data_IF_437783415084
#
_entry.id   IF_437783415084
#
_cell.length_a   1.000
_cell.length_b   1.000
_cell.length_c   1.000
_cell.angle_alpha   90.00
_cell.angle_beta   90.00
_cell.angle_gamma   90.00
#
_symmetry.space_group_name_H-M   'P 1'
#
loop_
_entity.id
_entity.type
_entity.pdbx_description
1 polymer ?
#
# COMPACT_ATOMS: atom_id res chain seq x y z
N UNK A 1 -34.17 -25.03 -37.25
CA UNK A 1 -33.29 -23.95 -38.00
C UNK A 1 -32.09 -23.72 -36.82
N UNK A 2 -31.00 -24.03 -37.23
CA UNK A 2 -29.84 -23.74 -36.01
C UNK A 2 -29.83 -22.23 -35.99
N UNK A 3 -29.95 -21.60 -34.75
CA UNK A 3 -29.88 -19.60 -34.65
C UNK A 3 -28.58 -19.50 -35.17
N UNK A 4 -28.22 -18.74 -36.03
CA UNK A 4 -27.37 -17.90 -36.31
C UNK A 4 -26.67 -17.25 -35.44
N UNK A 5 -25.30 -17.45 -35.15
CA UNK A 5 -24.32 -16.67 -33.97
C UNK A 5 -23.64 -15.76 -34.29
N UNK A 6 -23.19 -15.04 -34.16
CA UNK A 6 -21.89 -14.00 -34.88
C UNK A 6 -21.51 -14.42 -33.87
N UNK A 7 -19.91 -14.18 -33.82
CA UNK A 7 -18.72 -14.77 -33.52
C UNK A 7 -17.44 -13.62 -34.33
N UNK A 8 -16.30 -14.00 -32.51
CA UNK A 8 -15.12 -12.99 -33.59
C UNK A 8 -14.31 -13.94 -33.33
N UNK A 9 -13.40 -14.22 -34.92
CA UNK A 9 -12.06 -14.99 -34.42
C UNK A 9 -10.58 -14.43 -35.17
N UNK A 10 -9.93 -14.75 -34.48
CA UNK A 10 -8.51 -14.36 -33.93
C UNK A 10 -7.07 -15.36 -34.18
N UNK A 11 -6.08 -15.28 -35.30
CA UNK A 11 -4.98 -16.11 -35.43
C UNK A 11 -4.43 -15.70 -33.99
N UNK A 12 -3.31 -16.66 -33.30
CA UNK A 12 -2.35 -16.57 -32.39
C UNK A 12 -1.54 -15.00 -32.17
N UNK A 13 -1.38 -14.45 -33.06
CA UNK A 13 -0.28 -13.69 -33.35
C UNK A 13 -2.18 -12.26 -32.63
N UNK A 14 -2.76 -12.49 -32.72
CA UNK A 14 -3.86 -11.48 -32.34
C UNK A 14 -4.20 -10.12 -33.37
N UNK A 15 -3.35 -9.84 -34.17
CA UNK A 15 -3.07 -9.04 -35.19
C UNK A 15 -4.25 -8.87 -36.29
N UNK A 16 -5.41 -9.74 -36.67
CA UNK A 16 -6.09 -9.94 -37.60
C UNK A 16 -7.87 -10.37 -36.93
N UNK A 17 -8.67 -9.98 -36.81
CA UNK A 17 -9.73 -10.18 -36.05
C UNK A 17 -10.79 -10.10 -37.83
N UNK A 18 -11.86 -11.35 -37.26
CA UNK A 18 -12.54 -11.64 -38.45
C UNK A 18 -14.22 -11.72 -37.55
N UNK A 19 -14.99 -11.06 -37.97
CA UNK A 19 -16.72 -11.33 -37.50
C UNK A 19 -16.89 -12.15 -38.38
N UNK A 20 -17.04 -13.77 -37.90
CA UNK A 20 -17.87 -14.54 -38.66
C UNK A 20 -19.39 -15.12 -37.85
N UNK A 21 -20.41 -15.55 -38.95
CA UNK A 21 -21.37 -15.84 -38.83
C UNK A 21 -21.79 -16.97 -38.85
N UNK A 22 -21.90 -17.60 -37.54
CA UNK A 22 -22.08 -19.44 -37.75
C UNK A 22 -23.22 -20.44 -37.04
N UNK A 23 -23.57 -21.27 -37.28
CA UNK A 23 -24.47 -22.43 -36.67
C UNK A 23 -24.10 -23.52 -35.74
N UNK A 24 -22.56 -23.36 -35.97
CA UNK A 24 -21.90 -24.64 -35.37
C UNK A 24 -20.49 -24.40 -35.01
N UNK A 25 -19.80 -24.76 -33.86
CA UNK A 25 -17.93 -25.40 -33.63
C UNK A 25 -17.72 -25.63 -34.88
N UNK A 26 -18.00 -26.66 -35.76
CA UNK A 26 -17.64 -26.86 -36.59
C UNK A 26 -17.17 -26.40 -37.93
N UNK A 27 -18.53 -25.59 -37.98
CA UNK A 27 -18.56 -24.54 -39.05
C UNK A 27 -17.65 -23.18 -39.16
N UNK A 28 -17.31 -22.74 -37.23
CA UNK A 28 -16.49 -21.74 -37.28
C UNK A 28 -14.96 -22.28 -37.34
N UNK A 29 -14.40 -23.87 -36.82
CA UNK A 29 -13.43 -24.40 -37.64
C UNK A 29 -12.61 -23.98 -38.89
N UNK A 30 -14.16 -24.49 -40.28
CA UNK A 30 -13.83 -24.26 -41.49
C UNK A 30 -13.95 -22.64 -42.08
N UNK A 31 -14.71 -22.11 -41.49
CA UNK A 31 -15.28 -20.55 -41.89
C UNK A 31 -13.79 -19.89 -40.91
N UNK A 32 -13.31 -20.46 -40.01
CA UNK A 32 -12.30 -19.74 -39.44
C UNK A 32 -10.75 -19.80 -39.81
N UNK A 33 -10.80 -20.79 -40.40
CA UNK A 33 -9.30 -21.49 -41.10
C UNK A 33 -9.32 -20.90 -41.96
N UNK A 34 -10.33 -20.71 -43.11
CA UNK A 34 -10.56 -20.45 -44.33
C UNK A 34 -10.07 -18.58 -44.39
N UNK A 35 -11.01 -17.52 -43.30
CA UNK A 35 -10.53 -16.31 -43.18
C UNK A 35 -9.39 -16.13 -42.28
N UNK A 36 -8.64 -17.04 -41.85
CA UNK A 36 -7.04 -17.17 -41.32
C UNK A 36 -6.40 -17.21 -42.29
N UNK A 37 -6.20 -18.27 -43.63
CA UNK A 37 -5.36 -18.67 -43.99
C UNK A 37 -4.80 -20.09 -43.54
N UNK A 38 -5.07 -20.49 -42.68
CA UNK A 38 -5.09 -22.10 -41.58
C UNK A 38 -4.80 -23.03 -43.05
N UNK A 39 -4.15 -23.71 -43.26
CA UNK A 39 -4.23 -25.29 -44.36
C UNK A 39 -5.89 -25.41 -43.89
N UNK A 40 -6.53 -25.90 -45.14
CA UNK A 40 -7.45 -26.83 -44.43
C UNK A 40 -7.94 -28.27 -43.88
N UNK A 41 -6.38 -28.52 -44.12
CA UNK A 41 -6.08 -30.41 -43.75
C UNK A 41 -5.29 -29.99 -41.98
N UNK A 42 -5.00 -28.85 -41.43
CA UNK A 42 -3.86 -29.18 -40.34
C UNK A 42 -5.79 -28.70 -39.30
N UNK A 43 -5.10 -29.63 -37.81
CA UNK A 43 -5.53 -29.89 -36.81
C UNK A 43 -5.78 -28.24 -36.40
N UNK A 44 -6.87 -27.96 -36.03
CA UNK A 44 -6.92 -26.34 -35.56
C UNK A 44 -8.01 -26.28 -34.08
N UNK A 45 -7.04 -26.15 -33.22
CA UNK A 45 -7.56 -25.95 -31.45
C UNK A 45 -8.71 -24.45 -31.63
N UNK A 46 -9.85 -24.68 -30.89
CA UNK A 46 -10.34 -23.75 -31.27
C UNK A 46 -10.39 -23.00 -29.08
N UNK A 47 -9.59 -21.82 -28.95
CA UNK A 47 -9.81 -21.43 -27.51
C UNK A 47 -10.36 -20.06 -27.14
N UNK A 48 -10.69 -19.64 -26.34
CA UNK A 48 -11.49 -18.60 -25.88
C UNK A 48 -10.13 -17.30 -25.75
N UNK A 49 -10.25 -16.15 -26.38
CA UNK A 49 -9.23 -15.28 -26.26
C UNK A 49 -8.50 -14.73 -25.14
N UNK A 50 -10.01 -14.54 -24.24
CA UNK A 50 -9.58 -13.62 -22.93
C UNK A 50 -8.80 -14.50 -22.14
N UNK A 51 -8.93 -16.09 -21.54
CA UNK A 51 -8.26 -16.83 -21.04
C UNK A 51 -8.02 -18.24 -21.08
N UNK A 52 -8.01 -18.64 -21.98
CA UNK A 52 -7.33 -19.85 -23.09
C UNK A 52 -8.38 -20.88 -22.81
N UNK A 53 -9.16 -20.79 -22.99
CA UNK A 53 -10.10 -22.29 -22.00
C UNK A 53 -10.29 -22.65 -23.45
N UNK A 54 -10.17 -23.99 -23.76
CA UNK A 54 -10.14 -24.53 -24.64
C UNK A 54 -11.39 -25.18 -25.16
N UNK A 55 -12.29 -24.91 -26.40
CA UNK A 55 -13.49 -24.72 -26.75
C UNK A 55 -13.75 -26.29 -27.74
N UNK A 56 -13.90 -27.92 -27.06
CA UNK A 56 -13.73 -28.64 -27.70
C UNK A 56 -15.51 -29.17 -27.56
N UNK A 57 -16.26 -28.97 -26.78
CA UNK A 57 -17.71 -29.13 -27.23
C UNK A 57 -18.56 -27.80 -27.64
N UNK A 58 -19.55 -28.82 -28.16
CA UNK A 58 -20.83 -28.02 -29.30
C UNK A 58 -21.39 -27.18 -27.83
N UNK A 59 -21.77 -28.04 -27.04
CA UNK A 59 -22.68 -27.35 -25.91
C UNK A 59 -21.79 -26.25 -25.16
N UNK A 60 -20.95 -26.50 -24.77
CA UNK A 60 -20.00 -24.84 -24.35
C UNK A 60 -20.02 -24.47 -25.30
N UNK A 61 -19.94 -24.32 -26.42
CA UNK A 61 -19.95 -23.19 -27.55
C UNK A 61 -20.95 -22.59 -27.63
N UNK A 62 -22.47 -22.98 -27.47
CA UNK A 62 -23.76 -22.58 -27.53
C UNK A 62 -24.14 -21.63 -26.00
N UNK A 63 -23.60 -22.48 -25.26
CA UNK A 63 -23.54 -21.27 -23.90
C UNK A 63 -23.19 -20.53 -23.74
N UNK A 64 -22.42 -19.83 -24.43
CA UNK A 64 -21.12 -18.69 -24.25
C UNK A 64 -21.98 -17.72 -24.88
N UNK A 65 -21.51 -16.24 -24.62
CA UNK A 65 -22.10 -15.15 -25.15
C UNK A 65 -22.52 -14.83 -26.73
N UNK A 66 -23.20 -14.54 -27.72
CA UNK A 66 -22.91 -13.80 -29.16
C UNK A 66 -21.72 -12.69 -29.00
N UNK A 67 -21.07 -12.93 -30.51
CA UNK A 67 -19.94 -11.88 -30.40
C UNK A 67 -18.23 -12.15 -29.67
N UNK A 68 -18.76 -13.34 -28.92
CA UNK A 68 -17.26 -13.67 -27.95
C UNK A 68 -16.29 -14.46 -29.12
N UNK A 69 -14.92 -14.03 -29.00
CA UNK A 69 -14.00 -13.66 -29.63
C UNK A 69 -13.74 -15.25 -29.19
N UNK A 70 -12.88 -16.06 -30.34
CA UNK A 70 -12.29 -16.85 -30.51
C UNK A 70 -10.78 -16.76 -31.12
N UNK A 71 -10.03 -17.89 -30.62
CA UNK A 71 -8.31 -17.80 -31.19
C UNK A 71 -8.32 -19.73 -31.55
N UNK A 72 -7.93 -19.57 -33.14
CA UNK A 72 -8.01 -20.56 -33.49
C UNK A 72 -5.99 -20.68 -33.60
N UNK A 73 -5.99 -21.70 -33.10
CA UNK A 73 -4.72 -22.52 -33.03
C UNK A 73 -4.03 -23.68 -33.91
N UNK A 74 -3.20 -23.45 -34.59
CA UNK A 74 -2.45 -24.73 -35.22
C UNK A 74 -1.75 -25.66 -34.20
N UNK A 75 -1.08 -27.01 -35.24
CA UNK A 75 -0.63 -28.25 -34.11
C UNK A 75 0.85 -27.52 -33.14
N UNK A 76 0.74 -26.24 -33.60
CA UNK A 76 2.34 -25.95 -32.45
C UNK A 76 1.90 -24.87 -32.06
N UNK A 77 1.01 -24.29 -32.14
CA UNK A 77 0.62 -22.61 -31.49
C UNK A 77 0.04 -23.10 -29.92
N UNK A 78 0.21 -22.46 -29.21
CA UNK A 78 -0.36 -22.43 -27.97
C UNK A 78 -0.59 -20.73 -27.31
N UNK A 79 -2.26 -20.68 -26.79
CA UNK A 79 -2.87 -19.73 -26.27
C UNK A 79 -1.34 -18.93 -25.19
N UNK A 80 -1.47 -17.76 -25.59
CA UNK A 80 -1.02 -16.76 -24.46
C UNK A 80 -1.42 -15.59 -24.01
N UNK A 81 -1.71 -15.35 -22.52
CA UNK A 81 -2.24 -14.17 -22.15
C UNK A 81 -1.79 -13.12 -22.66
N UNK A 82 -2.46 -12.07 -23.44
CA UNK A 82 -2.17 -10.83 -23.69
C UNK A 82 -1.84 -10.44 -22.46
N UNK A 83 -0.81 -9.43 -22.02
CA UNK A 83 -0.16 -8.68 -21.30
C UNK A 83 -1.23 -7.44 -21.27
N UNK A 84 -2.85 -7.33 -20.65
CA UNK A 84 -3.30 -6.29 -20.47
C UNK A 84 -2.52 -5.93 -18.96
N UNK A 85 -1.96 -4.55 -19.27
CA UNK A 85 -2.19 -4.18 -18.12
C UNK A 85 -3.27 -3.41 -18.27
N UNK A 86 -4.35 -3.65 -16.99
CA UNK A 86 -5.53 -2.90 -16.42
C UNK A 86 -5.03 -1.70 -16.10
N UNK A 87 -5.39 -0.93 -17.20
CA UNK A 87 -5.06 0.55 -17.20
C UNK A 87 -5.01 1.67 -18.47
N UNK A 88 -6.23 1.63 -18.23
CA UNK A 88 -7.11 3.08 -18.91
C UNK A 88 -6.20 3.58 -20.02
N UNK A 89 -4.95 3.70 -20.53
CA UNK A 89 -4.82 5.06 -21.67
C UNK A 89 -4.10 4.75 -22.91
N UNK A 90 -3.66 3.15 -23.02
CA UNK A 90 -2.95 1.98 -23.60
C UNK A 90 -3.51 2.25 -25.39
N UNK A 91 -4.59 2.82 -26.01
CA UNK A 91 -5.11 2.89 -27.18
C UNK A 91 -4.43 3.67 -28.55
N UNK A 92 -2.68 4.48 -27.93
CA UNK A 92 -2.44 5.64 -28.62
C UNK A 92 -0.86 5.17 -28.76
N UNK A 93 -0.44 3.91 -28.39
CA UNK A 93 1.01 3.14 -28.72
C UNK A 93 0.86 1.72 -30.06
N UNK A 94 0.25 2.60 -31.18
CA UNK A 94 0.10 1.53 -32.04
C UNK A 94 1.20 1.83 -33.56
N UNK A 95 2.40 2.63 -32.60
CA UNK A 95 2.98 3.02 -33.85
C UNK A 95 4.91 2.77 -32.91
N UNK A 96 5.37 1.22 -32.78
CA UNK A 96 6.54 0.88 -32.45
C UNK A 96 6.78 -0.57 -32.78
N UNK A 97 6.69 -1.22 -34.39
CA UNK A 97 7.51 -1.95 -34.15
C UNK A 97 9.02 -1.68 -34.21
N UNK A 98 9.58 -2.24 -32.91
CA UNK A 98 10.74 -2.86 -33.20
C UNK A 98 10.90 -4.13 -31.86
N UNK A 99 10.98 -5.87 -32.32
CA UNK A 99 11.81 -6.29 -32.05
C UNK A 99 11.41 -7.01 -30.83
N UNK A 100 11.14 -8.31 -30.96
CA UNK A 100 11.36 -9.39 -29.66
C UNK A 100 12.69 -9.80 -30.71
N UNK A 101 13.67 -10.34 -30.00
CA UNK A 101 14.42 -11.27 -30.27
C UNK A 101 13.94 -12.05 -29.26
N UNK A 102 13.74 -12.98 -29.36
CA UNK A 102 13.99 -14.41 -28.30
C UNK A 102 15.30 -14.81 -27.93
N UNK A 103 15.36 -15.02 -26.95
CA UNK A 103 16.56 -15.24 -26.23
C UNK A 103 15.94 -15.58 -24.43
N UNK A 104 16.33 -16.90 -24.40
CA UNK A 104 16.61 -17.91 -23.12
C UNK A 104 16.99 -16.75 -21.56
N UNK A 105 16.68 -16.88 -20.81
CA UNK A 105 17.23 -16.68 -19.48
C UNK A 105 18.25 -15.45 -19.05
N UNK A 106 17.86 -14.37 -20.17
CA UNK A 106 18.56 -13.29 -19.59
C UNK A 106 17.90 -12.08 -18.94
N UNK A 107 18.12 -11.49 -17.72
CA UNK A 107 17.92 -10.78 -17.01
C UNK A 107 17.96 -9.03 -18.16
N UNK A 108 16.20 -9.39 -17.92
CA UNK A 108 15.97 -7.98 -18.27
C UNK A 108 16.48 -6.92 -17.96
N UNK A 109 17.40 -6.28 -18.75
CA UNK A 109 18.34 -4.87 -18.74
C UNK A 109 17.86 -4.23 -17.97
N UNK A 110 19.01 -3.99 -16.66
CA UNK A 110 18.25 -2.42 -15.94
C UNK A 110 18.36 -1.75 -17.06
N UNK A 111 18.60 -1.39 -18.02
CA UNK A 111 18.74 -0.49 -18.95
C UNK A 111 17.22 -0.35 -19.36
N UNK A 112 16.62 -1.15 -19.47
CA UNK A 112 15.13 -1.32 -20.17
C UNK A 112 14.41 -0.94 -18.61
N UNK A 113 14.46 -1.67 -17.61
CA UNK A 113 13.50 -1.10 -16.19
C UNK A 113 13.25 -0.02 -16.36
N UNK A 114 14.86 0.90 -15.82
CA UNK A 114 14.91 2.34 -14.92
C UNK A 114 14.30 3.26 -16.59
N UNK A 115 14.38 3.06 -17.70
CA UNK A 115 13.53 3.42 -18.92
C UNK A 115 12.25 3.24 -18.89
N UNK A 116 11.28 2.53 -18.44
CA UNK A 116 10.36 2.34 -18.21
C UNK A 116 9.73 3.27 -17.16
N UNK A 117 10.42 2.82 -15.66
CA UNK A 117 9.84 4.41 -14.96
C UNK A 117 10.26 5.46 -15.27
N UNK A 118 10.83 6.15 -15.95
CA UNK A 118 11.12 6.92 -16.07
C UNK A 118 10.05 7.58 -17.12
N UNK A 119 9.77 7.22 -17.89
CA UNK A 119 8.38 7.18 -18.74
C UNK A 119 7.19 7.45 -18.39
N UNK A 120 6.88 6.62 -16.83
CA UNK A 120 5.91 6.29 -16.15
C UNK A 120 6.11 7.68 -15.51
N UNK A 121 6.93 7.93 -15.23
CA UNK A 121 6.89 9.92 -14.18
C UNK A 121 6.67 11.13 -15.12
N UNK A 122 7.63 10.58 -16.04
CA UNK A 122 7.32 11.32 -17.30
C UNK A 122 5.51 12.14 -17.64
N UNK A 123 4.49 10.68 -17.99
CA UNK A 123 3.39 10.63 -17.84
C UNK A 123 2.86 11.57 -16.51
N UNK A 124 2.95 10.91 -15.39
CA UNK A 124 2.60 11.39 -14.09
C UNK A 124 3.65 11.29 -13.09
N UNK A 125 4.20 12.38 -12.62
CA UNK A 125 5.07 12.86 -11.59
C UNK A 125 4.24 12.30 -9.98
N UNK A 126 3.11 12.16 -9.95
CA UNK A 126 2.55 11.29 -8.50
C UNK A 126 2.55 10.30 -8.31
N UNK A 127 3.00 9.04 -9.54
CA UNK A 127 3.46 7.83 -9.39
C UNK A 127 4.61 7.70 -8.75
N UNK A 128 5.09 8.70 -8.32
CA UNK A 128 6.30 8.42 -7.54
C UNK A 128 6.00 8.07 -5.31
N UNK A 129 4.67 8.38 -5.21
CA UNK A 129 4.24 7.73 -4.49
C UNK A 129 3.81 6.12 -4.02
N UNK A 130 3.31 5.73 -5.06
CA UNK A 130 3.58 4.42 -5.11
C UNK A 130 4.19 3.50 -5.60
N UNK A 131 5.49 3.80 -6.14
CA UNK A 131 7.08 3.32 -6.61
C UNK A 131 7.43 2.76 -5.49
N UNK A 132 8.20 1.61 -5.66
CA UNK A 132 8.96 0.79 -4.67
C UNK A 132 10.33 1.50 -4.12
N UNK A 133 10.68 1.48 -3.23
CA UNK A 133 12.27 1.92 -2.73
C UNK A 133 12.90 1.41 -3.60
N UNK A 134 12.90 0.04 -4.48
CA UNK A 134 14.18 -0.70 -5.70
C UNK A 134 13.64 0.19 -6.77
N UNK A 135 12.56 0.83 -7.16
CA UNK A 135 12.40 1.40 -8.22
C UNK A 135 12.79 2.74 -7.65
N UNK A 136 12.59 3.52 -7.18
CA UNK A 136 12.96 4.80 -6.37
C UNK A 136 14.57 5.01 -6.59
N UNK A 137 15.32 3.51 -6.21
CA UNK A 137 16.66 3.96 -5.81
C UNK A 137 17.18 3.54 -7.37
N UNK A 138 17.01 3.14 -8.77
CA UNK A 138 17.29 2.97 -9.48
C UNK A 138 17.23 4.23 -10.40
N UNK A 139 16.00 5.21 -10.47
CA UNK A 139 16.06 6.47 -11.09
C UNK A 139 17.16 7.37 -10.21
N UNK A 140 17.57 7.25 -9.42
CA UNK A 140 18.26 8.03 -8.55
C UNK A 140 19.67 7.89 -9.10
N UNK A 141 19.97 6.43 -9.08
CA UNK A 141 21.69 5.85 -9.45
C UNK A 141 21.81 6.35 -10.73
N UNK A 142 20.81 6.93 -11.96
CA UNK A 142 21.17 7.34 -13.12
C UNK A 142 21.76 8.80 -13.27
N UNK A 143 22.63 8.55 -13.92
CA UNK A 143 23.01 10.05 -14.13
C UNK A 143 21.96 11.18 -14.69
N UNK A 144 21.84 12.23 -14.24
CA UNK A 144 20.91 13.46 -14.58
C UNK A 144 20.98 13.50 -15.83
N UNK A 145 21.58 13.89 -16.40
CA UNK A 145 21.93 13.81 -18.36
C UNK A 145 20.51 12.53 -18.92
N UNK A 146 21.22 11.90 -18.68
CA UNK A 146 20.28 10.38 -19.07
C UNK A 146 19.05 10.43 -18.78
N UNK A 147 18.52 10.75 -17.25
CA UNK A 147 17.45 11.01 -17.20
C UNK A 147 17.20 12.20 -17.82
N UNK A 148 17.67 13.36 -17.78
CA UNK A 148 16.69 14.51 -18.38
C UNK A 148 16.56 14.30 -20.03
N UNK A 149 16.98 13.09 -20.66
CA UNK A 149 17.02 13.21 -21.79
C UNK A 149 15.71 12.09 -22.31
N UNK A 150 15.35 11.30 -21.74
CA UNK A 150 13.92 10.15 -21.30
C UNK A 150 12.94 10.82 -20.67
N UNK A 151 13.33 11.87 -19.83
CA UNK A 151 12.08 12.90 -19.43
C UNK A 151 11.69 13.54 -20.33
N UNK A 152 11.98 13.64 -21.28
CA UNK A 152 12.35 15.13 -22.33
C UNK A 152 12.19 16.41 -21.33
N UNK A 153 13.11 16.43 -20.14
CA UNK A 153 12.94 17.73 -19.68
C UNK A 153 14.67 18.45 -19.23
N UNK A 154 14.76 19.92 -18.87
CA UNK A 154 15.84 20.80 -18.89
C UNK A 154 16.44 19.96 -17.83
N UNK A 155 17.55 19.66 -17.43
CA UNK A 155 18.62 19.02 -16.57
C UNK A 155 18.38 19.86 -15.56
N UNK A 156 18.16 20.75 -15.34
CA UNK A 156 18.26 21.53 -13.69
C UNK A 156 16.64 21.31 -13.12
N UNK A 157 15.87 20.65 -13.67
CA UNK A 157 14.32 20.18 -13.68
C UNK A 157 14.82 19.12 -12.92
N UNK A 158 15.34 18.11 -13.98
CA UNK A 158 15.64 16.89 -13.38
C UNK A 158 16.52 16.49 -12.28
N UNK A 159 17.53 17.39 -11.97
CA UNK A 159 18.12 17.48 -10.81
C UNK A 159 17.65 17.44 -9.84
N UNK A 160 16.44 18.65 -9.64
CA UNK A 160 14.97 18.75 -8.50
C UNK A 160 14.52 17.57 -8.28
N UNK A 161 14.38 16.99 -9.57
CA UNK A 161 13.16 15.93 -9.05
C UNK A 161 14.19 14.29 -8.69
N UNK A 162 15.54 14.41 -9.21
CA UNK A 162 16.38 13.38 -8.53
C UNK A 162 16.54 13.85 -7.05
N UNK A 163 17.29 14.79 -6.76
CA UNK A 163 16.49 15.39 -5.01
C UNK A 163 15.38 14.90 -4.46
N UNK A 164 13.98 15.67 -4.92
CA UNK A 164 13.08 14.72 -4.98
C UNK A 164 12.84 13.56 -4.29
N UNK A 165 12.82 12.24 -5.41
CA UNK A 165 13.03 10.98 -5.30
C UNK A 165 14.12 10.52 -4.33
N UNK A 166 15.21 11.12 -4.28
CA UNK A 166 15.96 11.01 -3.09
C UNK A 166 15.42 11.00 -1.42
N UNK A 167 14.43 12.36 -1.41
CA UNK A 167 14.46 12.85 0.28
C UNK A 167 12.88 11.72 0.11
N UNK A 168 12.22 11.50 -0.84
CA UNK A 168 11.09 10.31 -0.31
C UNK A 168 11.72 8.99 -0.08
N UNK A 169 12.86 8.68 -0.97
CA UNK A 169 13.56 7.39 -0.72
C UNK A 169 14.15 7.28 0.73
N UNK A 170 14.56 8.28 1.74
CA UNK A 170 15.27 8.38 2.69
C UNK A 170 14.09 8.83 4.21
N UNK A 171 13.18 9.01 3.35
CA UNK A 171 12.08 9.09 4.58
C UNK A 171 11.32 7.98 4.60
N UNK A 172 11.06 6.81 3.39
CA UNK A 172 10.69 5.22 3.39
C UNK A 172 11.16 4.93 4.36
N UNK A 173 13.08 4.49 3.93
CA UNK A 173 13.96 4.05 5.08
C UNK A 173 13.68 4.51 6.24
N UNK A 174 13.29 5.67 6.99
CA UNK A 174 13.06 6.22 8.06
C UNK A 174 11.98 5.35 8.49
N UNK A 175 10.75 5.44 7.35
CA UNK A 175 9.73 5.16 8.31
C UNK A 175 9.64 3.40 8.57
N UNK A 176 10.72 3.16 7.52
CA UNK A 176 10.91 1.12 7.63
C UNK A 176 11.86 0.66 9.48
N UNK A 177 12.80 1.82 9.15
CA UNK A 177 13.70 1.75 10.89
C UNK A 177 12.92 1.76 11.85
N UNK A 178 11.78 2.74 12.05
CA UNK A 178 10.85 3.62 13.53
C UNK A 178 10.59 2.28 13.31
N UNK A 179 9.32 2.10 12.57
CA UNK A 179 8.83 0.75 12.62
C UNK A 179 9.48 -0.38 12.78
N UNK A 180 10.33 -0.98 12.77
CA UNK A 180 11.25 -2.18 12.85
C UNK A 180 12.05 -2.05 14.47
N UNK A 181 12.21 -0.71 14.99
CA UNK A 181 12.58 -0.14 16.50
C UNK A 181 11.37 -0.87 16.99
N UNK A 182 9.69 0.25 16.85
CA UNK A 182 8.80 -0.15 17.44
C UNK A 182 8.33 -1.45 17.47
N UNK A 183 8.63 -2.34 16.75
CA UNK A 183 8.51 -3.97 16.57
C UNK A 183 8.90 -4.68 17.90
N UNK A 184 10.50 -4.08 17.86
CA UNK A 184 11.93 -4.45 19.37
C UNK A 184 10.98 -4.64 20.38
N UNK A 185 10.53 -2.95 20.50
CA UNK A 185 10.03 -2.15 21.79
C UNK A 185 8.89 -3.09 22.05
N UNK A 186 7.58 -3.43 21.59
CA UNK A 186 6.68 -4.35 21.78
C UNK A 186 7.16 -5.63 21.89
N UNK A 187 7.95 -6.15 21.88
CA UNK A 187 8.21 -7.53 21.78
C UNK A 187 9.21 -7.67 23.04
N UNK A 188 9.69 -6.25 23.63
CA UNK A 188 10.67 -6.29 24.85
C UNK A 188 9.53 -6.12 25.63
N UNK A 189 8.47 -5.68 25.73
CA UNK A 189 7.16 -4.94 26.41
C UNK A 189 6.53 -6.56 27.25
N UNK A 190 6.34 -6.83 25.92
CA UNK A 190 5.53 -8.51 25.92
C UNK A 190 6.85 -9.46 26.43
N UNK A 191 7.57 -9.11 26.65
CA UNK A 191 8.83 -10.28 27.59
C UNK A 191 8.81 -9.93 28.94
N UNK A 192 9.12 -8.65 28.83
CA UNK A 192 8.90 -8.10 30.53
C UNK A 192 7.29 -8.28 31.27
N UNK A 193 6.21 -7.92 30.62
CA UNK A 193 5.22 -8.75 31.58
C UNK A 193 5.08 -10.13 30.85
N UNK A 194 5.60 -10.92 30.58
CA UNK A 194 6.06 -12.47 30.29
C UNK A 194 7.07 -12.82 31.75
N UNK A 195 7.79 -12.21 32.04
CA UNK A 195 8.75 -12.58 33.19
C UNK A 195 8.21 -11.92 34.72
N UNK A 196 7.31 -11.08 34.38
CA UNK A 196 6.70 -10.43 35.51
C UNK A 196 5.63 -11.53 36.32
N UNK A 197 4.63 -11.91 34.84
CA UNK A 197 3.38 -13.13 35.20
C UNK A 197 4.24 -14.78 36.03
N UNK A 198 5.44 -14.58 35.64
CA UNK A 198 6.31 -15.80 36.21
C UNK A 198 7.07 -15.38 37.33
N UNK A 199 7.31 -14.56 37.27
CA UNK A 199 7.82 -14.26 38.91
C UNK A 199 7.33 -13.90 39.87
N UNK A 200 5.41 -14.11 39.49
CA UNK A 200 4.67 -14.29 40.64
C UNK A 200 3.87 -15.46 40.71
N UNK A 201 4.78 -16.38 39.86
CA UNK A 201 4.46 -18.22 40.09
C UNK A 201 5.17 -18.87 40.92
N UNK A 202 6.52 -18.22 41.19
CA UNK A 202 7.63 -18.87 41.78
C UNK A 202 7.64 -17.94 43.49
N UNK A 203 6.91 -17.10 43.99
CA UNK A 203 6.40 -16.39 44.91
C UNK A 203 5.55 -17.29 45.77
N UNK A 204 5.97 -18.60 47.04
CA UNK A 204 4.86 -19.17 47.41
C UNK A 204 3.91 -18.61 48.19
N UNK A 205 2.43 -19.18 48.18
CA UNK A 205 1.89 -19.09 50.00
C UNK A 205 1.00 -18.26 49.69
N UNK A 206 -0.78 -18.25 49.92
CA UNK A 206 -1.66 -17.82 50.36
C UNK A 206 -1.67 -16.38 51.09
N UNK A 207 -2.28 -15.42 50.22
CA UNK A 207 -2.90 -14.46 50.07
C UNK A 207 -3.54 -13.91 49.04
N UNK A 208 -5.00 -14.45 49.32
CA UNK A 208 -6.28 -13.75 47.89
C UNK A 208 -6.45 -12.66 48.21
N UNK A 209 -5.69 -11.59 46.97
CA UNK A 209 -6.03 -10.28 46.58
C UNK A 209 -6.20 -10.22 44.84
N UNK A 210 -7.61 -10.34 44.72
CA UNK A 210 -7.85 -9.37 43.48
C UNK A 210 -7.13 -8.55 42.52
N UNK A 211 -7.17 -8.46 41.48
CA UNK A 211 -6.61 -8.11 40.34
C UNK A 211 -7.69 -6.16 40.62
N UNK A 212 -6.98 -6.12 40.85
CA UNK A 212 -7.59 -4.42 41.85
C UNK A 212 -6.35 -3.17 41.11
N UNK A 213 -6.72 -3.01 40.13
CA UNK A 213 -6.13 -1.75 39.80
C UNK A 213 -5.85 -0.92 41.11
N UNK A 214 -3.96 -0.51 41.37
CA UNK A 214 -4.06 -0.19 42.45
C UNK A 214 -4.14 1.47 42.57
N UNK A 215 -5.01 2.19 42.92
CA UNK A 215 -5.18 3.44 42.86
C UNK A 215 -4.89 3.33 44.37
N UNK A 216 -3.48 3.92 44.13
CA UNK A 216 -3.32 4.62 46.10
C UNK A 216 -4.81 4.90 46.73
N UNK A 217 -5.22 4.20 47.98
CA UNK A 217 -6.47 4.57 48.40
C UNK A 217 -6.40 5.77 49.40
N UNK A 218 -4.92 6.40 49.42
CA UNK A 218 -4.66 7.53 50.16
C UNK A 218 -4.55 9.06 49.32
N UNK A 219 -4.10 8.86 47.67
CA UNK A 219 -3.96 9.75 46.83
C UNK A 219 -4.55 9.79 45.46
N UNK A 220 -5.65 8.76 45.42
CA UNK A 220 -6.50 8.56 44.30
C UNK A 220 -5.87 8.59 43.01
N UNK A 221 -4.74 8.76 42.82
CA UNK A 221 -4.09 8.77 41.52
C UNK A 221 -3.50 6.95 40.99
N UNK A 222 -3.52 7.31 39.81
CA UNK A 222 -2.65 5.81 39.59
C UNK A 222 -1.10 5.76 39.81
N UNK A 223 -0.64 5.06 40.28
CA UNK A 223 0.66 4.55 40.68
C UNK A 223 1.54 5.22 39.76
N UNK A 224 1.68 4.98 38.22
CA UNK A 224 2.38 5.76 37.33
C UNK A 224 2.08 7.37 37.33
N UNK A 225 0.77 7.99 37.50
CA UNK A 225 0.70 9.62 37.56
C UNK A 225 1.55 9.66 38.39
N UNK A 226 1.44 9.31 40.00
CA UNK A 226 2.60 9.47 41.15
C UNK A 226 4.11 9.12 41.14
N UNK A 227 4.56 8.21 40.03
CA UNK A 227 5.79 7.79 39.47
C UNK A 227 6.18 9.10 38.59
N UNK A 228 5.53 9.65 37.56
CA UNK A 228 5.66 10.52 36.99
C UNK A 228 5.79 11.97 37.58
N UNK A 229 4.61 12.03 38.35
CA UNK A 229 4.83 13.55 38.98
C UNK A 229 5.91 13.85 39.73
N UNK A 230 6.34 12.69 40.42
CA UNK A 230 7.44 12.73 41.38
C UNK A 230 8.96 12.46 40.96
N UNK A 231 8.97 12.24 39.59
CA UNK A 231 10.06 12.19 38.43
C UNK A 231 10.52 13.80 39.12
N UNK A 232 11.95 13.26 37.95
CA UNK A 232 13.49 14.92 37.64
C UNK A 232 12.76 15.86 36.75
N UNK A 233 11.95 15.13 35.65
CA UNK A 233 11.69 15.51 34.38
C UNK A 233 10.66 16.25 34.64
N UNK A 234 9.76 17.55 33.55
CA UNK A 234 9.21 17.86 33.40
C UNK A 234 7.41 17.19 33.39
N UNK A 235 6.88 16.56 34.48
CA UNK A 235 5.80 15.60 34.54
C UNK A 235 4.58 16.26 33.70
N UNK A 236 3.91 17.43 33.41
CA UNK A 236 3.25 17.69 32.59
C UNK A 236 3.11 17.70 31.42
N UNK A 237 4.21 17.88 30.84
CA UNK A 237 4.33 17.20 29.21
C UNK A 237 4.18 15.37 29.21
N UNK A 238 3.88 14.84 30.33
CA UNK A 238 4.20 13.25 30.06
C UNK A 238 2.94 12.77 30.64
N UNK A 239 1.71 13.30 31.08
CA UNK A 239 0.64 13.16 31.42
C UNK A 239 -0.68 13.53 30.47
N UNK A 240 -1.52 12.24 30.58
CA UNK A 240 -2.40 12.71 29.66
C UNK A 240 -3.34 13.82 29.94
N UNK A 241 -3.83 14.48 29.33
CA UNK A 241 -5.32 15.43 29.37
C UNK A 241 -6.02 15.32 30.45
N UNK A 242 -6.26 13.73 31.12
CA UNK A 242 -7.21 13.39 31.74
C UNK A 242 -6.57 13.09 33.02
N UNK A 243 -5.18 12.89 33.21
CA UNK A 243 -4.28 12.81 34.41
C UNK A 243 -3.91 14.44 34.67
N UNK A 244 -3.50 15.40 33.95
CA UNK A 244 -3.62 16.32 34.05
C UNK A 244 -4.43 17.44 34.65
N UNK A 245 -5.88 17.10 34.03
CA UNK A 245 -7.34 17.71 35.06
C UNK A 245 -7.78 17.12 36.26
N UNK A 246 -7.32 15.80 36.41
CA UNK A 246 -7.21 15.09 37.57
C UNK A 246 -6.28 16.19 38.74
N UNK A 247 -5.26 15.77 38.37
CA UNK A 247 -4.12 17.00 39.07
C UNK A 247 -4.67 18.35 39.24
N UNK A 248 -4.92 18.87 38.21
CA UNK A 248 -5.29 20.35 38.36
C UNK A 248 -6.39 20.52 39.36
N UNK A 249 -7.47 19.68 39.11
CA UNK A 249 -8.74 19.74 39.92
C UNK A 249 -8.85 19.43 41.88
N UNK A 250 -7.67 18.54 41.77
CA UNK A 250 -7.39 18.13 43.24
C UNK A 250 -6.53 19.88 44.05
N UNK A 251 -5.85 20.54 43.60
CA UNK A 251 -5.20 21.58 43.65
C UNK A 251 -4.77 21.15 44.78
N UNK A 252 -3.53 23.04 45.28
CA UNK A 252 -2.48 22.89 45.73
C UNK A 252 -2.26 21.76 46.75
N UNK A 253 -3.84 22.62 47.98
CA UNK A 253 -3.32 21.88 49.33
C UNK A 253 -3.81 20.34 49.11
N UNK A 254 -4.24 19.92 48.26
CA UNK A 254 -4.23 17.98 48.52
C UNK A 254 -3.12 17.67 48.03
N UNK A 255 -2.34 18.38 46.57
CA UNK A 255 -1.57 17.63 46.03
C UNK A 255 0.14 17.47 46.92
N UNK A 256 0.26 18.56 47.67
CA UNK A 256 1.29 18.90 48.65
C UNK A 256 1.27 17.54 49.76
N UNK A 257 0.15 16.98 50.07
CA UNK A 257 -0.04 16.28 51.05
C UNK A 257 -0.11 14.49 50.03
N UNK A 258 -0.04 14.38 48.95
CA UNK A 258 -0.13 12.99 47.91
C UNK A 258 1.26 13.40 48.04
N UNK A 259 2.23 14.67 47.53
CA UNK A 259 3.24 14.82 46.59
C UNK A 259 4.59 14.75 47.93
N UNK A 260 4.41 14.79 48.90
CA UNK A 260 4.94 15.13 50.04
C UNK A 260 6.37 16.29 49.83
N UNK A 261 5.61 16.94 49.08
CA UNK A 261 6.51 18.25 48.48
C UNK A 261 6.28 19.58 49.52
N UNK A 262 6.94 20.59 49.32
CA UNK A 262 6.52 21.81 50.23
C UNK A 262 5.67 22.30 49.52
N UNK A 263 5.03 23.85 49.32
CA UNK A 263 3.58 24.17 48.98
C UNK A 263 4.13 25.21 47.61
N UNK A 264 5.48 25.57 48.04
CA UNK A 264 5.91 26.57 46.25
C UNK A 264 6.75 25.53 45.10
N UNK A 265 6.94 24.16 45.95
CA UNK A 265 7.63 22.90 44.53
C UNK A 265 5.99 23.00 44.24
N UNK A 266 5.09 22.15 45.31
CA UNK A 266 3.75 22.36 44.73
C UNK A 266 3.02 23.12 43.23
N UNK A 267 3.20 24.21 44.46
CA UNK A 267 2.54 25.52 43.58
C UNK A 267 3.07 25.77 42.05
N UNK A 268 4.06 25.60 42.08
CA UNK A 268 5.38 26.03 40.44
C UNK A 268 4.79 24.45 39.70
N UNK A 269 4.55 23.02 40.65
CA UNK A 269 3.97 21.79 39.33
C UNK A 269 2.58 22.44 39.19
N UNK A 270 1.61 22.44 39.93
CA UNK A 270 0.46 23.14 39.48
C UNK A 270 0.01 23.97 38.24
N UNK A 271 1.01 25.31 38.25
CA UNK A 271 0.47 26.14 37.55
C UNK A 271 1.46 25.59 36.40
N UNK A 272 2.72 24.96 36.65
CA UNK A 272 3.29 24.54 34.80
C UNK A 272 2.13 23.24 34.85
N UNK A 273 1.32 22.69 35.01
CA UNK A 273 0.39 21.49 34.67
C UNK A 273 -1.05 22.08 34.25
N UNK A 274 -1.42 23.32 35.11
CA UNK A 274 -2.40 24.54 34.23
C UNK A 274 -1.80 25.05 32.97
N UNK A 275 -0.80 25.13 33.00
CA UNK A 275 -0.44 26.32 31.43
C UNK A 275 -0.18 24.95 30.67
N UNK A 276 0.14 23.52 30.77
CA UNK A 276 0.15 23.18 29.98
C UNK A 276 -1.03 21.92 29.32
N UNK A 277 -2.26 21.93 30.30
CA UNK A 277 -3.72 21.64 30.05
C UNK A 277 -4.33 22.69 29.19
N UNK A 278 -4.06 23.92 29.70
CA UNK A 278 -4.88 25.33 28.64
C UNK A 278 -4.51 25.57 27.24
N UNK A 279 -2.82 25.01 27.22
CA UNK A 279 -2.40 25.03 25.78
C UNK A 279 -3.13 24.26 25.22
N UNK A 280 -2.89 22.45 25.69
CA UNK A 280 -3.60 21.47 25.17
C UNK A 280 -5.10 21.69 24.51
N UNK A 281 -5.73 22.07 25.40
CA UNK A 281 -7.37 22.86 25.02
C UNK A 281 -7.85 23.42 24.04
N UNK A 282 -6.60 24.97 23.85
CA UNK A 282 -6.56 25.47 22.92
C UNK A 282 -6.91 25.23 21.34
N UNK A 283 -5.18 24.06 21.84
CA UNK A 283 -5.36 23.89 20.48
C UNK A 283 -6.35 22.60 20.00
N UNK A 284 -6.92 22.08 20.83
CA UNK A 284 -8.03 21.20 20.62
C UNK A 284 -9.09 22.14 19.85
N UNK A 285 -9.49 22.99 20.28
CA UNK A 285 -10.21 24.30 20.00
C UNK A 285 -10.20 24.53 18.70
N UNK A 286 -9.35 25.23 18.46
CA UNK A 286 -8.63 25.69 17.17
C UNK A 286 -8.77 24.73 16.31
N UNK A 287 -8.56 23.31 16.53
CA UNK A 287 -8.28 21.98 15.34
C UNK A 287 -10.34 21.83 14.90
N UNK A 288 -10.94 22.26 16.10
CA UNK A 288 -12.42 21.94 15.84
C UNK A 288 -12.92 23.49 14.97
N UNK A 289 -12.22 24.72 15.50
CA UNK A 289 -12.88 25.41 14.42
C UNK A 289 -12.87 25.38 12.94
N UNK A 290 -11.10 25.04 12.70
CA UNK A 290 -10.86 24.45 11.21
C UNK A 290 -12.07 23.77 10.28
N UNK A 291 -12.19 22.68 11.39
CA UNK A 291 -13.09 21.38 11.15
C UNK A 291 -14.16 21.49 10.81
N UNK A 292 -14.45 22.87 11.18
CA UNK A 292 -15.92 23.53 11.24
C UNK A 292 -16.18 24.14 9.84
N UNK A 293 -15.11 25.15 9.68
CA UNK A 293 -15.23 26.02 8.47
C UNK A 293 -15.16 24.77 7.17
N UNK A 294 -14.50 23.77 7.76
CA UNK A 294 -13.91 22.88 5.90
C UNK A 294 -16.28 22.28 6.26
N UNK A 295 -16.22 22.10 6.93
CA UNK A 295 -17.55 21.59 6.37
C UNK A 295 -18.93 22.34 6.28
N UNK A 296 -18.83 23.77 6.19
CA UNK A 296 -20.23 24.65 5.31
C UNK A 296 -20.10 23.63 4.04
N UNK A 297 -21.33 23.67 3.38
CA UNK A 297 -21.65 23.22 1.62
C UNK A 297 -21.33 24.49 0.82
#
# INVERSE_FOLDING_TARGET
>A
MGDLRPCKVCNFKRQHSYGLVVHSLQQLKIKGSESLGLGAEAPVSVVLEQDGTIVEDEIYFLCLPSNTKFMLLGDKETWRPVRRIEGGTAWMTRDSMLIEVDSVDGSISEVERWWLLAQQLKQDLASIITMSEVDLQTLVDIPCTQLASALDFKESKTQNLQETLQRVLDRKEEERQSKELLQLYLKAVEKEDSQEAQASRQGAGDTDQCDRVEVDSASGFMTRTLMVLKGKTSPETRLSTEELQAVVTKGAPAMEQVLGWNGQRTAALLQACQSELSGRLQQVQAMRSLSSLGRQP
#
